data_IF_516959246061
#
_entry.id   IF_516959246061
#
_cell.length_a   1.000
_cell.length_b   1.000
_cell.length_c   1.000
_cell.angle_alpha   90.00
_cell.angle_beta   90.00
_cell.angle_gamma   90.00
#
_symmetry.space_group_name_H-M   'P 1'
#
loop_
_entity.id
_entity.type
_entity.pdbx_description
1 polymer ?
#
# COMPACT_ATOMS: atom_id res chain seq x y z
N UNK A 1 53.99 38.23 -6.18
CA UNK A 1 52.80 38.24 -6.33
C UNK A 1 51.69 36.78 -6.55
N UNK A 2 51.37 36.23 -6.21
CA UNK A 2 50.92 35.07 -6.35
C UNK A 2 50.11 34.79 -5.98
N UNK A 3 49.05 34.98 -6.50
CA UNK A 3 47.51 34.94 -6.59
C UNK A 3 46.52 33.25 -6.36
N UNK A 4 46.33 33.34 -5.01
CA UNK A 4 45.79 32.23 -5.06
C UNK A 4 44.49 31.86 -5.63
N UNK A 5 43.97 30.70 -6.28
CA UNK A 5 43.05 30.69 -6.64
C UNK A 5 41.89 30.72 -5.70
N UNK A 6 40.72 31.27 -5.79
CA UNK A 6 39.56 31.33 -5.34
C UNK A 6 38.30 29.90 -5.30
N UNK A 7 38.02 29.42 -4.41
CA UNK A 7 37.35 28.00 -4.45
C UNK A 7 36.05 28.18 -5.04
N UNK A 8 36.18 27.28 -6.07
CA UNK A 8 35.27 27.23 -7.04
C UNK A 8 33.78 26.70 -6.37
N UNK A 9 33.00 27.22 -5.63
CA UNK A 9 31.53 26.42 -5.24
C UNK A 9 31.15 25.45 -6.24
N UNK A 10 31.19 24.18 -6.57
CA UNK A 10 30.82 23.68 -7.20
C UNK A 10 29.15 23.03 -6.44
N UNK A 11 28.67 23.63 -7.28
CA UNK A 11 26.97 23.21 -7.36
C UNK A 11 26.76 22.33 -7.20
N UNK A 12 26.32 21.36 -5.96
CA UNK A 12 26.36 19.87 -5.66
C UNK A 12 24.71 20.23 -5.18
N UNK A 13 23.31 20.65 -6.25
CA UNK A 13 22.39 20.72 -6.11
C UNK A 13 22.23 18.88 -6.72
N UNK A 14 22.75 17.72 -6.22
CA UNK A 14 22.49 16.45 -6.79
C UNK A 14 20.75 16.63 -7.09
N UNK A 15 20.74 16.97 -8.85
CA UNK A 15 19.59 16.75 -8.96
C UNK A 15 18.62 15.47 -8.45
N UNK A 16 17.05 15.61 -7.41
CA UNK A 16 16.60 14.48 -7.30
C UNK A 16 16.31 14.20 -8.57
N UNK A 17 16.23 12.53 -8.31
CA UNK A 17 16.19 11.55 -9.45
C UNK A 17 15.19 11.86 -10.38
N UNK A 18 14.84 11.84 -11.60
CA UNK A 18 13.37 12.28 -12.10
C UNK A 18 12.62 11.25 -11.99
N UNK A 19 11.47 11.28 -11.63
CA UNK A 19 10.73 10.79 -11.09
C UNK A 19 10.01 9.16 -11.96
N UNK A 20 10.33 9.36 -13.21
CA UNK A 20 10.51 8.61 -13.95
C UNK A 20 11.54 7.44 -14.31
N UNK A 21 12.30 7.68 -13.28
CA UNK A 21 13.74 6.57 -13.24
C UNK A 21 13.62 5.36 -12.42
N UNK A 22 12.56 6.37 -11.00
CA UNK A 22 12.65 5.05 -9.51
C UNK A 22 11.63 4.15 -9.53
N UNK A 23 10.89 3.71 -10.16
CA UNK A 23 9.92 2.73 -10.25
C UNK A 23 10.67 1.92 -11.88
N UNK A 24 11.33 1.09 -11.21
CA UNK A 24 11.93 0.79 -12.83
C UNK A 24 10.63 -0.98 -13.40
N UNK A 25 10.41 -1.37 -12.75
CA UNK A 25 9.08 -2.63 -12.28
C UNK A 25 8.31 -2.47 -11.81
N UNK A 26 7.52 -2.91 -12.30
CA UNK A 26 6.27 -3.05 -12.06
C UNK A 26 5.92 -3.95 -10.90
N UNK A 27 5.00 -3.21 -9.64
CA UNK A 27 4.59 -3.52 -8.85
C UNK A 27 2.96 -4.87 -8.97
N UNK A 28 2.75 -5.34 -8.16
CA UNK A 28 1.56 -5.91 -8.16
C UNK A 28 0.66 -5.52 -6.92
N UNK A 29 -0.38 -5.02 -6.91
CA UNK A 29 -1.34 -5.09 -6.12
C UNK A 29 -2.39 -5.90 -5.71
N UNK A 30 -2.33 -6.03 -4.95
CA UNK A 30 -2.68 -7.68 -4.01
C UNK A 30 -4.48 -7.30 -3.48
N UNK A 31 -4.52 -6.39 -4.64
CA UNK A 31 -6.25 -5.80 -4.13
C UNK A 31 -7.50 -6.04 -5.35
N UNK A 32 -8.23 -6.25 -5.03
CA UNK A 32 -9.81 -5.73 -5.83
C UNK A 32 -10.13 -4.68 -5.78
N UNK A 33 -9.86 -3.56 -5.11
CA UNK A 33 -10.77 -2.34 -4.64
C UNK A 33 -10.14 -1.33 -5.59
N UNK A 34 -11.32 -1.13 -6.08
CA UNK A 34 -11.39 -0.01 -7.24
C UNK A 34 -10.53 1.69 -6.81
N UNK A 35 -10.46 1.83 -5.23
CA UNK A 35 -10.60 2.66 -4.71
C UNK A 35 -8.59 2.66 -4.90
N UNK A 36 -8.43 1.37 -4.36
CA UNK A 36 -6.76 1.35 -4.31
C UNK A 36 -5.93 1.39 -5.96
N UNK A 37 -6.52 0.93 -6.29
CA UNK A 37 -6.20 1.11 -7.46
C UNK A 37 -5.93 2.63 -8.24
N UNK A 38 -7.04 3.56 -8.04
CA UNK A 38 -6.86 4.98 -8.42
C UNK A 38 -6.17 5.66 -7.35
N UNK A 39 -5.70 4.97 -6.37
CA UNK A 39 -4.94 5.56 -5.54
C UNK A 39 -3.35 5.49 -5.96
N UNK A 40 -3.37 4.12 -6.55
CA UNK A 40 -1.86 3.92 -6.63
C UNK A 40 -1.23 4.44 -8.27
N UNK A 41 -2.52 4.49 -9.05
CA UNK A 41 -2.65 5.26 -10.33
C UNK A 41 -2.12 6.48 -10.36
N UNK A 42 -3.02 7.33 -9.10
CA UNK A 42 -2.10 9.05 -9.15
C UNK A 42 -0.55 8.92 -8.43
N UNK A 43 -0.30 8.03 -7.86
CA UNK A 43 0.89 8.15 -7.70
C UNK A 43 1.96 7.86 -8.48
N UNK A 44 1.96 7.48 -10.02
CA UNK A 44 2.07 7.17 -11.10
C UNK A 44 3.08 5.81 -11.16
N UNK A 45 2.92 5.00 -10.28
CA UNK A 45 4.16 3.44 -10.43
C UNK A 45 3.34 2.71 -11.22
N UNK A 46 4.58 2.36 -12.42
CA UNK A 46 3.36 0.66 -13.09
C UNK A 46 3.25 -0.01 -12.17
N UNK A 47 1.73 -0.68 -12.25
CA UNK A 47 1.77 -1.87 -12.00
C UNK A 47 0.48 -2.63 -12.29
N UNK A 48 0.30 -3.87 -12.12
CA UNK A 48 -0.82 -4.61 -12.18
C UNK A 48 -1.46 -5.32 -11.20
N UNK A 49 -2.82 -5.59 -11.28
CA UNK A 49 -3.75 -6.10 -10.01
C UNK A 49 -3.26 -7.52 -10.05
N UNK A 50 -3.57 -7.54 -9.21
CA UNK A 50 -4.05 -9.73 -8.95
C UNK A 50 -5.03 -9.70 -7.60
N UNK A 51 -5.96 -9.44 -7.95
CA UNK A 51 -6.87 -10.10 -6.47
C UNK A 51 -6.57 -11.67 -6.02
N UNK A 52 -6.29 -11.99 -4.68
CA UNK A 52 -6.25 -12.95 -4.02
C UNK A 52 -7.52 -13.29 -2.67
N UNK A 53 -7.90 -14.43 -2.99
CA UNK A 53 -9.06 -14.95 -1.60
C UNK A 53 -8.01 -15.14 -0.43
N UNK A 54 -8.25 -14.41 0.66
CA UNK A 54 -8.06 -15.16 1.92
C UNK A 54 -9.06 -15.08 2.91
N UNK A 55 -8.85 -15.97 4.02
CA UNK A 55 -9.77 -15.58 5.14
C UNK A 55 -9.92 -13.91 5.83
N UNK A 56 -10.94 -13.12 6.09
CA UNK A 56 -10.99 -12.05 6.18
C UNK A 56 -11.46 -12.34 7.88
N UNK A 57 -12.10 -13.53 8.32
CA UNK A 57 -12.72 -13.79 9.59
C UNK A 57 -11.75 -13.29 10.82
N UNK A 58 -12.25 -12.54 11.96
CA UNK A 58 -11.30 -11.59 12.87
C UNK A 58 -11.47 -12.78 14.04
N UNK A 59 -9.82 -12.86 14.34
CA UNK A 59 -9.44 -13.99 15.23
C UNK A 59 -9.92 -13.80 16.78
N UNK A 60 -9.76 -14.59 17.34
CA UNK A 60 -10.44 -14.58 18.94
C UNK A 60 -9.57 -13.82 20.01
N UNK A 61 -10.03 -12.68 20.58
CA UNK A 61 -9.13 -11.28 20.78
C UNK A 61 -8.14 -10.15 19.91
N UNK A 62 -8.54 -10.74 18.67
CA UNK A 62 -7.68 -9.45 18.05
C UNK A 62 -7.85 -8.24 17.58
N UNK A 63 -6.88 -7.62 18.34
CA UNK A 63 -7.00 -6.33 17.92
C UNK A 63 -7.24 -5.61 16.37
N UNK A 64 -7.92 -4.35 16.83
CA UNK A 64 -8.07 -3.92 14.97
C UNK A 64 -6.98 -3.65 14.18
N UNK A 65 -5.87 -2.93 14.83
CA UNK A 65 -4.36 -3.11 14.74
C UNK A 65 -3.96 -4.36 13.73
N UNK A 66 -4.22 -5.30 14.81
CA UNK A 66 -3.15 -6.60 14.73
C UNK A 66 -4.21 -7.16 13.37
N UNK A 67 -4.98 -7.17 13.18
CA UNK A 67 -6.13 -7.57 12.14
C UNK A 67 -6.03 -6.76 11.28
N UNK A 68 -6.14 -5.64 10.56
CA UNK A 68 -5.61 -4.81 9.51
C UNK A 68 -4.05 -4.80 9.00
N UNK A 69 -3.35 -5.48 10.07
CA UNK A 69 -2.00 -5.60 9.88
C UNK A 69 -1.45 -7.18 8.84
N UNK A 70 -2.03 -7.98 9.74
CA UNK A 70 -2.83 -9.17 9.28
C UNK A 70 -3.02 -9.81 7.98
N UNK A 71 -4.12 -9.02 7.69
CA UNK A 71 -4.98 -9.11 6.33
C UNK A 71 -4.14 -8.42 5.01
N UNK A 72 -3.52 -7.43 5.51
CA UNK A 72 -2.33 -5.99 4.92
C UNK A 72 -1.32 -7.47 3.91
N UNK A 73 -0.89 -8.12 5.15
CA UNK A 73 0.43 -9.16 4.89
C UNK A 73 -0.24 -10.35 3.86
N UNK A 74 -1.03 -10.83 4.44
CA UNK A 74 -1.65 -12.17 4.30
C UNK A 74 -2.31 -12.01 2.75
N UNK A 75 -2.82 -11.09 2.44
CA UNK A 75 -2.80 -10.33 1.09
C UNK A 75 -1.37 -10.63 0.02
N UNK A 76 -0.78 -9.62 0.73
CA UNK A 76 1.05 -9.57 -0.35
C UNK A 76 1.42 -11.03 -0.24
N UNK A 77 1.74 -12.19 0.37
CA UNK A 77 1.98 -13.28 1.06
C UNK A 77 1.12 -13.89 -0.24
N UNK A 78 0.41 -14.42 -0.41
CA UNK A 78 -0.90 -14.90 -1.35
C UNK A 78 -1.00 -14.20 -2.73
N UNK A 79 -0.70 -13.26 -3.07
CA UNK A 79 -0.18 -12.71 -4.09
C UNK A 79 1.45 -13.15 -4.59
N UNK A 80 2.05 -12.69 -3.83
CA UNK A 80 3.64 -13.31 -3.80
C UNK A 80 3.92 -14.85 -4.16
N UNK A 81 3.26 -15.93 -3.57
CA UNK A 81 3.42 -16.86 -4.23
C UNK A 81 2.57 -17.41 -5.42
N UNK A 82 2.02 -16.56 -6.20
CA UNK A 82 1.50 -16.59 -7.51
C UNK A 82 2.52 -15.68 -8.46
N UNK A 83 3.45 -14.98 -7.85
CA UNK A 83 4.28 -14.11 -9.00
C UNK A 83 5.52 -14.10 -8.49
N UNK A 84 6.18 -14.96 -8.35
CA UNK A 84 8.10 -14.82 -7.49
C UNK A 84 8.22 -14.06 -8.22
N UNK A 85 9.28 -13.44 -6.73
CA UNK A 85 10.03 -12.29 -7.72
C UNK A 85 9.74 -10.99 -7.89
N UNK A 86 9.16 -11.10 -8.15
CA UNK A 86 7.32 -9.27 -7.97
C UNK A 86 7.39 -8.49 -6.80
N UNK A 87 7.57 -7.51 -7.04
CA UNK A 87 7.27 -6.43 -5.99
C UNK A 87 5.47 -6.56 -5.62
N UNK A 88 5.43 -6.74 -4.65
CA UNK A 88 3.59 -7.39 -3.97
C UNK A 88 3.48 -6.30 -3.16
N UNK A 89 2.35 -4.88 -3.31
CA UNK A 89 1.77 -4.43 -2.28
C UNK A 89 0.13 -4.68 -2.11
N UNK A 90 0.28 -5.52 -0.48
CA UNK A 90 -0.70 -5.83 0.05
C UNK A 90 -1.51 -4.51 1.04
N UNK A 91 -2.66 -4.23 1.04
CA UNK A 91 -3.14 -3.29 2.11
C UNK A 91 -4.51 -3.55 2.43
N UNK A 92 -5.37 -2.99 3.58
CA UNK A 92 -6.46 -3.38 4.27
C UNK A 92 -6.53 -2.38 5.37
N UNK A 93 -8.35 -2.59 5.38
CA UNK A 93 -8.28 -0.96 6.04
C UNK A 93 -9.55 -1.26 6.54
N UNK A 94 -10.03 -1.07 8.07
CA UNK A 94 -10.80 -1.52 9.21
C UNK A 94 -11.62 -0.10 9.47
N UNK A 95 -12.74 -0.36 9.69
CA UNK A 95 -13.39 1.05 10.59
C UNK A 95 -13.73 0.84 12.05
N UNK A 96 -13.13 1.16 12.92
CA UNK A 96 -13.35 0.75 14.52
C UNK A 96 -14.31 2.34 15.01
N UNK A 97 -15.60 1.76 15.83
CA UNK A 97 -16.63 2.51 16.64
C UNK A 97 -16.92 2.35 17.56
N UNK A 98 -16.19 2.65 19.22
CA UNK A 98 -16.55 2.37 20.28
C UNK A 98 -16.10 0.98 20.53
N UNK A 99 -14.76 0.77 19.94
CA UNK A 99 -13.56 -0.21 20.30
C UNK A 99 -13.93 -1.68 19.56
N UNK A 100 -15.42 -1.58 18.32
CA UNK A 100 -15.93 -2.45 17.67
C UNK A 100 -15.18 -2.36 16.52
N UNK A 101 -15.13 -3.41 16.23
CA UNK A 101 -14.42 -3.21 13.98
C UNK A 101 -15.67 -4.07 13.56
N UNK A 102 -15.98 -2.91 12.38
CA UNK A 102 -17.17 -2.88 11.92
C UNK A 102 -16.66 -3.38 10.39
N UNK A 103 -17.10 -4.38 10.38
CA UNK A 103 -16.88 -5.58 9.00
C UNK A 103 -18.21 -4.82 7.85
N UNK A 104 -18.08 -6.07 6.85
CA UNK A 104 -18.67 -5.43 6.08
C UNK A 104 -20.29 -5.75 6.45
N UNK A 105 -21.20 -4.64 6.30
CA UNK A 105 -22.63 -5.34 6.78
C UNK A 105 -23.00 -6.27 6.03
N UNK A 106 -23.90 -6.85 6.57
CA UNK A 106 -24.19 -8.15 6.30
C UNK A 106 -25.95 -8.42 5.58
N UNK A 107 -26.19 -6.65 5.76
CA UNK A 107 -27.37 -6.62 4.92
C UNK A 107 -27.81 -5.27 5.23
N UNK A 108 -29.16 -4.71 4.49
CA UNK A 108 -29.33 -3.02 4.68
C UNK A 108 -29.79 -2.60 5.99
N UNK A 109 -30.03 -3.52 6.56
CA UNK A 109 -30.68 -3.16 8.16
C UNK A 109 -29.12 -3.11 9.43
N UNK A 110 -28.06 -3.73 8.92
CA UNK A 110 -26.83 -3.53 9.19
C UNK A 110 -26.00 -2.50 9.22
N UNK A 111 -26.09 -2.42 7.21
CA UNK A 111 -25.79 -1.09 7.16
C UNK A 111 -26.44 -0.06 7.88
N UNK A 112 -27.52 0.01 7.81
CA UNK A 112 -28.19 1.08 9.01
C UNK A 112 -27.66 1.30 9.79
N UNK A 113 -27.42 0.33 10.69
CA UNK A 113 -26.95 0.11 11.99
C UNK A 113 -25.57 0.76 12.42
N UNK A 114 -24.67 0.41 11.25
CA UNK A 114 -23.58 0.92 10.99
C UNK A 114 -23.37 2.85 10.88
N UNK A 115 -24.43 3.46 10.25
CA UNK A 115 -24.68 4.87 10.21
C UNK A 115 -25.07 5.62 11.50
#
# INVERSE_FOLDING_TARGET
MEKEPEPQAGSAMGGLPHTGEIFKEALILASASPRRREILQSVGWPFETLAVAIDESLLHGEEAVAYVQRLAREKAEAAASHRPSRLVLGADTVVVVDDQILCKPLDGGDARRML
#
